data_IF_222229662791
#
_entry.id   IF_222229662791
#
_cell.length_a   1.000
_cell.length_b   1.000
_cell.length_c   1.000
_cell.angle_alpha   90.00
_cell.angle_beta   90.00
_cell.angle_gamma   90.00
#
_symmetry.space_group_name_H-M   'P 1'
#
loop_
_entity.id
_entity.type
_entity.pdbx_description
1 polymer ?
#
# COMPACT_ATOMS: atom_id res chain seq x y z
N UNK A 1 10.52 -14.65 8.74
CA UNK A 1 11.66 -12.91 8.07
C UNK A 1 13.16 -13.28 8.56
N UNK A 2 14.50 -13.39 7.83
CA UNK A 2 15.76 -13.38 8.24
C UNK A 2 15.36 -11.85 8.41
N UNK A 3 15.56 -11.09 9.74
CA UNK A 3 15.75 -10.29 9.89
C UNK A 3 17.28 -9.69 8.88
N UNK A 4 17.47 -8.79 7.87
CA UNK A 4 18.69 -8.20 7.25
C UNK A 4 19.58 -7.46 7.69
N UNK A 5 19.49 -6.94 8.94
CA UNK A 5 20.12 -6.09 10.25
C UNK A 5 20.51 -7.24 11.56
N UNK A 6 19.89 -8.30 11.10
CA UNK A 6 20.46 -9.19 12.51
C UNK A 6 21.73 -9.87 12.01
N UNK A 7 22.36 -10.09 13.05
CA UNK A 7 23.00 -11.24 13.31
C UNK A 7 22.56 -12.71 14.16
N UNK A 8 22.67 -13.94 13.48
CA UNK A 8 21.92 -14.90 13.48
C UNK A 8 23.02 -16.14 13.99
N UNK A 9 23.48 -15.90 14.97
CA UNK A 9 24.53 -17.04 15.59
C UNK A 9 24.45 -18.29 15.60
N UNK A 10 22.85 -18.64 16.33
CA UNK A 10 22.27 -20.18 16.53
C UNK A 10 21.60 -20.75 15.82
N UNK A 11 21.62 -20.51 14.42
CA UNK A 11 21.55 -21.05 13.08
C UNK A 11 20.47 -20.23 12.81
N UNK A 12 19.17 -20.76 11.80
CA UNK A 12 18.31 -19.89 11.27
C UNK A 12 16.90 -20.34 12.40
N UNK A 13 15.91 -18.96 12.68
CA UNK A 13 15.26 -19.16 13.63
C UNK A 13 13.70 -20.10 12.92
N UNK A 14 13.41 -20.98 13.45
CA UNK A 14 11.86 -21.53 12.83
C UNK A 14 11.52 -20.72 12.34
N UNK A 15 9.85 -21.30 11.70
CA UNK A 15 8.68 -20.66 10.89
C UNK A 15 8.33 -19.85 12.37
N UNK A 16 7.58 -20.36 13.13
CA UNK A 16 6.95 -20.11 14.38
C UNK A 16 7.82 -18.58 15.08
N UNK A 17 9.10 -18.89 15.35
CA UNK A 17 9.74 -17.64 16.12
C UNK A 17 9.72 -16.58 14.88
N UNK A 18 10.16 -16.91 13.20
CA UNK A 18 9.98 -15.66 12.34
C UNK A 18 8.84 -14.95 12.60
N UNK A 19 6.96 -16.01 12.91
CA UNK A 19 6.28 -14.94 12.58
C UNK A 19 6.14 -14.36 14.48
N UNK A 20 6.48 -14.95 15.27
CA UNK A 20 6.47 -14.18 16.87
C UNK A 20 6.96 -13.05 16.58
N UNK A 21 8.64 -12.80 15.73
CA UNK A 21 9.66 -11.30 15.72
C UNK A 21 8.73 -10.61 14.64
N UNK A 22 7.87 -11.12 13.56
CA UNK A 22 7.22 -10.34 12.47
C UNK A 22 6.28 -9.73 13.58
N UNK A 23 5.50 -10.37 14.49
CA UNK A 23 4.50 -9.44 15.28
C UNK A 23 4.54 -8.97 15.91
N UNK A 24 5.76 -9.02 16.71
CA UNK A 24 6.48 -7.98 17.67
C UNK A 24 6.72 -6.36 17.07
N UNK A 25 7.74 -7.15 15.73
CA UNK A 25 8.05 -6.05 15.17
C UNK A 25 6.90 -4.74 14.36
N UNK A 26 5.74 -5.46 13.90
CA UNK A 26 5.22 -4.70 13.20
C UNK A 26 3.89 -3.95 14.09
N UNK A 27 3.38 -5.38 15.10
CA UNK A 27 2.59 -4.11 16.62
C UNK A 27 3.19 -3.25 17.35
N UNK A 28 4.29 -3.57 17.59
CA UNK A 28 4.97 -2.63 18.34
C UNK A 28 5.85 -1.58 18.01
N UNK A 29 7.10 -2.57 17.30
CA UNK A 29 8.39 -1.59 17.07
C UNK A 29 8.50 -0.64 15.95
N UNK A 30 7.80 -0.70 14.94
CA UNK A 30 7.52 -0.02 14.44
C UNK A 30 6.68 0.98 14.27
N UNK A 31 5.34 0.96 15.47
CA UNK A 31 4.38 2.01 15.37
C UNK A 31 4.66 2.74 16.43
N UNK A 32 4.50 4.08 16.08
CA UNK A 32 4.77 5.23 17.02
C UNK A 32 4.25 5.31 18.07
N UNK A 33 2.90 4.93 18.05
CA UNK A 33 2.05 5.03 19.15
C UNK A 33 1.97 3.80 19.55
N UNK A 34 2.00 2.40 19.21
CA UNK A 34 1.97 1.60 20.36
C UNK A 34 3.66 1.68 20.99
N UNK A 35 4.72 2.22 20.34
CA UNK A 35 5.45 2.54 21.63
C UNK A 35 5.59 3.42 22.57
N UNK A 36 4.95 4.46 22.18
CA UNK A 36 4.54 5.31 23.25
C UNK A 36 3.78 4.80 24.41
N UNK A 37 3.05 3.29 24.43
CA UNK A 37 1.99 3.19 25.49
C UNK A 37 3.12 2.13 26.62
N UNK A 38 4.28 1.78 25.69
CA UNK A 38 5.10 1.12 26.94
C UNK A 38 5.84 -0.32 25.91
N UNK A 39 6.43 -1.17 26.70
CA UNK A 39 6.64 -2.34 25.75
C UNK A 39 5.68 -4.07 26.61
N UNK A 40 4.67 -4.15 25.75
CA UNK A 40 4.35 -5.39 26.73
C UNK A 40 4.93 -6.84 26.73
N UNK A 41 4.16 -7.47 27.99
CA UNK A 41 5.17 -8.11 28.87
C UNK A 41 5.11 -9.52 27.71
N UNK A 42 4.11 -9.62 26.92
CA UNK A 42 3.86 -10.99 25.94
C UNK A 42 4.80 -10.74 25.02
N UNK A 43 5.60 -9.55 23.96
CA UNK A 43 6.11 -9.58 23.59
C UNK A 43 8.00 -9.03 23.61
N UNK A 44 7.94 -8.65 25.17
CA UNK A 44 9.19 -8.20 25.52
C UNK A 44 10.45 -9.26 25.06
N UNK A 45 10.34 -10.47 25.40
CA UNK A 45 11.24 -11.50 25.04
C UNK A 45 11.93 -11.18 23.35
N UNK A 46 11.01 -11.28 22.64
CA UNK A 46 11.08 -11.11 20.64
C UNK A 46 12.10 -9.72 20.69
N UNK A 47 11.68 -8.78 21.29
CA UNK A 47 11.96 -7.25 21.09
C UNK A 47 13.09 -7.27 21.89
N UNK A 48 13.58 -8.21 22.99
CA UNK A 48 15.40 -7.66 23.29
C UNK A 48 16.10 -8.95 22.34
N UNK A 49 15.59 -10.13 22.23
CA UNK A 49 16.15 -10.73 20.84
C UNK A 49 16.32 -10.11 19.91
N UNK A 50 15.37 -9.29 19.23
CA UNK A 50 16.01 -8.22 17.98
C UNK A 50 17.19 -7.07 18.34
N UNK A 51 17.05 -6.57 19.57
CA UNK A 51 17.87 -5.66 20.47
C UNK A 51 19.42 -6.05 20.25
N UNK A 52 19.79 -7.14 20.98
CA UNK A 52 21.07 -7.81 20.65
C UNK A 52 21.27 -8.17 20.09
N UNK A 53 20.86 -8.92 19.05
CA UNK A 53 21.14 -9.75 17.48
C UNK A 53 21.00 -8.50 16.62
N UNK A 54 20.74 -7.18 16.70
CA UNK A 54 20.97 -6.23 15.58
C UNK A 54 22.13 -5.69 15.65
N UNK A 55 22.93 -5.04 14.35
CA UNK A 55 23.60 -4.80 13.94
C UNK A 55 23.90 -3.19 14.37
N UNK A 56 25.33 -2.72 15.28
CA UNK A 56 25.19 -1.49 15.58
C UNK A 56 25.09 -0.75 13.97
N UNK A 57 24.83 0.34 14.22
CA UNK A 57 24.37 0.92 13.17
C UNK A 57 26.37 1.50 12.22
N UNK A 58 26.85 1.54 13.63
CA UNK A 58 28.58 2.26 13.18
C UNK A 58 28.97 0.78 12.28
N UNK A 59 28.76 -0.28 12.54
CA UNK A 59 29.23 -1.48 11.79
C UNK A 59 28.94 -1.51 9.79
N UNK A 60 27.86 -0.90 9.76
CA UNK A 60 27.53 -0.29 8.14
C UNK A 60 28.44 0.11 7.53
N UNK A 61 29.34 0.82 8.50
CA UNK A 61 30.44 1.68 8.01
C UNK A 61 31.38 0.65 6.88
N UNK A 62 31.35 -0.88 7.26
CA UNK A 62 31.97 -2.00 6.43
C UNK A 62 31.08 -2.21 5.30
N UNK A 63 31.77 -2.53 4.04
CA UNK A 63 31.45 -2.44 3.05
C UNK A 63 31.05 -4.27 3.03
N UNK A 64 31.98 -5.08 3.49
CA UNK A 64 31.40 -6.70 4.21
C UNK A 64 30.12 -6.75 4.71
N UNK A 65 30.08 -6.08 5.51
CA UNK A 65 28.61 -5.99 6.32
C UNK A 65 27.54 -5.49 5.42
N UNK A 66 28.00 -4.43 5.20
CA UNK A 66 26.49 -4.01 3.59
C UNK A 66 26.46 -4.96 2.68
N UNK A 67 27.69 -5.66 2.23
CA UNK A 67 26.95 -6.82 1.45
C UNK A 67 26.51 -7.85 1.62
N UNK A 68 27.03 -8.37 3.07
CA UNK A 68 26.11 -9.34 3.11
C UNK A 68 24.42 -9.25 3.73
N UNK A 69 24.23 -7.86 3.82
CA UNK A 69 23.03 -7.41 3.85
C UNK A 69 22.21 -7.27 2.54
N UNK A 70 23.36 -6.86 1.43
CA UNK A 70 22.75 -7.21 0.34
C UNK A 70 22.06 -8.43 -0.12
N UNK A 71 23.01 -9.45 0.33
CA UNK A 71 22.53 -11.10 0.38
C UNK A 71 21.41 -11.54 0.91
N UNK A 72 20.90 -10.79 2.05
CA UNK A 72 20.30 -11.02 2.75
C UNK A 72 18.51 -10.76 2.41
N UNK A 73 18.95 -9.01 1.31
CA UNK A 73 17.84 -8.49 0.69
C UNK A 73 17.30 -9.28 -0.36
N UNK A 74 18.08 -10.03 -1.01
CA UNK A 74 18.34 -10.45 -2.37
C UNK A 74 17.59 -11.99 -1.81
N UNK A 75 16.90 -12.09 -0.74
CA UNK A 75 16.52 -13.66 -0.74
C UNK A 75 14.83 -13.44 -0.28
N UNK A 76 13.77 -14.46 -0.67
CA UNK A 76 12.54 -14.77 0.33
C UNK A 76 13.19 -15.00 1.27
N UNK A 77 11.70 -15.19 2.26
CA UNK A 77 11.69 -16.03 3.57
C UNK A 77 11.90 -17.54 3.52
N UNK A 78 11.81 -17.85 2.38
CA UNK A 78 12.15 -19.56 2.20
C UNK A 78 13.90 -19.49 1.86
N UNK A 79 14.31 -18.42 1.51
CA UNK A 79 15.72 -18.52 1.37
C UNK A 79 15.66 -18.59 -0.49
N UNK A 80 15.32 -18.47 -0.99
CA UNK A 80 14.77 -19.02 -2.43
C UNK A 80 15.37 -17.17 -2.89
N UNK A 81 15.88 -16.61 -4.22
CA UNK A 81 16.34 -15.77 -4.29
C UNK A 81 14.65 -14.69 -4.71
N UNK A 82 14.58 -13.44 -4.19
CA UNK A 82 13.89 -12.80 -4.19
C UNK A 82 13.48 -11.90 -5.67
N UNK A 83 12.53 -11.53 -5.81
CA UNK A 83 11.95 -11.15 -7.32
C UNK A 83 12.90 -9.30 -7.66
N UNK A 84 13.49 -9.79 -8.76
CA UNK A 84 14.19 -8.25 -9.18
C UNK A 84 13.29 -7.12 -8.61
N UNK A 85 12.34 -6.74 -9.06
CA UNK A 85 11.79 -5.56 -8.41
C UNK A 85 11.41 -5.82 -7.12
N UNK A 86 11.01 -6.62 -6.33
CA UNK A 86 11.29 -6.68 -4.58
C UNK A 86 12.62 -6.77 -4.26
N UNK A 87 14.02 -6.76 -4.79
CA UNK A 87 15.18 -6.77 -4.40
C UNK A 87 15.58 -5.27 -4.65
N UNK A 88 15.43 -4.82 -5.80
CA UNK A 88 15.62 -3.15 -6.52
C UNK A 88 14.89 -2.15 -5.39
N UNK A 89 13.65 -2.47 -4.67
CA UNK A 89 12.85 -1.84 -4.23
C UNK A 89 13.17 -1.95 -2.30
N UNK A 90 14.17 -3.29 -2.00
CA UNK A 90 14.40 -3.51 -0.71
C UNK A 90 15.98 -2.57 -0.06
N UNK A 91 16.72 -2.59 -1.93
CA UNK A 91 18.26 -1.78 -2.01
C UNK A 91 17.63 -0.27 -1.99
N UNK A 92 16.98 0.03 -2.70
CA UNK A 92 16.34 1.70 -2.48
C UNK A 92 16.00 2.06 -1.07
N UNK A 93 15.08 1.16 -0.17
CA UNK A 93 14.77 1.77 0.98
C UNK A 93 15.77 1.65 1.66
N UNK A 94 17.18 0.60 1.58
CA UNK A 94 18.31 0.32 2.14
C UNK A 94 19.12 1.46 1.92
N UNK A 95 19.24 1.90 1.27
CA UNK A 95 19.93 3.10 0.48
C UNK A 95 19.33 4.69 1.24
N UNK A 96 18.25 4.66 1.26
CA UNK A 96 17.65 6.16 1.73
C UNK A 96 17.78 5.58 3.53
N UNK A 97 17.62 4.41 4.06
CA UNK A 97 18.13 4.61 5.10
C UNK A 97 19.49 4.38 5.51
N UNK A 98 20.31 4.76 5.15
CA UNK A 98 21.93 4.66 5.05
C UNK A 98 21.84 6.28 5.01
N UNK A 99 21.60 6.98 3.88
CA UNK A 99 21.80 8.51 3.91
C UNK A 99 21.13 9.10 4.73
N UNK A 100 19.79 8.46 5.73
CA UNK A 100 19.31 8.99 6.74
C UNK A 100 20.40 9.23 7.95
N UNK A 101 21.27 7.92 7.89
CA UNK A 101 21.76 7.48 9.16
C UNK A 101 23.35 8.84 9.36
N UNK A 102 23.46 8.76 7.74
CA UNK A 102 24.74 10.02 7.37
C UNK A 102 23.88 11.34 8.12
N UNK A 103 22.97 11.72 7.40
CA UNK A 103 22.33 13.01 8.20
C UNK A 103 22.14 13.24 9.64
N UNK A 104 21.89 12.18 10.66
CA UNK A 104 21.92 12.12 11.53
C UNK A 104 23.31 11.84 12.08
N UNK A 105 24.22 11.83 11.75
CA UNK A 105 25.49 11.62 11.98
C UNK A 105 26.14 10.60 12.31
N UNK A 106 25.68 9.35 12.22
CA UNK A 106 25.84 8.15 12.80
C UNK A 106 27.24 7.26 11.90
N UNK A 107 26.50 7.27 10.19
CA UNK A 107 27.35 7.69 9.37
C UNK A 107 28.30 8.70 8.36
N UNK A 108 29.66 8.72 8.64
CA UNK A 108 30.11 10.07 7.34
C UNK A 108 30.42 10.09 5.80
N UNK A 109 29.62 8.58 5.34
CA UNK A 109 29.39 8.88 3.92
C UNK A 109 28.16 7.49 3.89
N UNK A 110 27.58 7.42 2.78
CA UNK A 110 26.69 6.35 2.60
C UNK A 110 27.55 5.26 1.82
N UNK A 111 27.99 3.92 2.42
CA UNK A 111 28.80 3.27 2.20
C UNK A 111 28.14 2.27 0.67
N UNK A 112 26.95 2.07 0.11
CA UNK A 112 26.32 1.28 -0.60
C UNK A 112 26.62 1.65 -2.39
N UNK A 113 26.84 3.26 -2.63
CA UNK A 113 27.55 3.30 -3.52
C UNK A 113 28.81 2.92 -3.73
N UNK A 114 29.39 2.47 -2.94
CA UNK A 114 30.99 2.06 -3.25
C UNK A 114 31.10 0.05 -3.28
N UNK A 115 29.77 -0.08 -3.48
CA UNK A 115 29.99 -2.06 -3.38
C UNK A 115 29.31 -2.11 -5.01
N UNK A 116 30.29 -2.14 -5.27
CA UNK A 116 29.90 -3.27 -6.73
C UNK A 116 29.31 -4.82 -6.39
N UNK A 117 28.12 -4.23 -7.15
CA UNK A 117 26.51 -5.27 -6.71
C UNK A 117 26.27 -5.27 -8.83
N UNK A 118 25.80 -5.84 -9.17
CA UNK A 118 25.38 -6.02 -10.69
C UNK A 118 23.90 -5.95 -10.49
N UNK A 119 23.39 -4.78 -10.71
CA UNK A 119 21.47 -5.17 -10.72
C UNK A 119 21.10 -6.21 -11.42
N UNK A 120 19.87 -6.85 -10.86
CA UNK A 120 19.05 -7.33 -11.87
C UNK A 120 18.53 -6.32 -12.80
N UNK A 121 18.28 -6.84 -13.90
CA UNK A 121 17.58 -6.03 -15.13
C UNK A 121 16.05 -6.43 -15.04
N UNK A 122 15.36 -5.73 -14.58
CA UNK A 122 14.20 -5.30 -14.31
C UNK A 122 13.32 -5.20 -15.74
N UNK A 123 12.59 -6.14 -16.41
CA UNK A 123 11.58 -5.93 -17.60
C UNK A 123 10.35 -5.52 -16.89
N UNK A 124 10.18 -4.03 -17.36
CA UNK A 124 9.02 -3.40 -17.69
C UNK A 124 7.71 -3.02 -18.20
N UNK A 125 8.14 -4.16 -19.40
CA UNK A 125 6.64 -4.45 -20.04
C UNK A 125 6.16 -4.83 -19.47
N UNK A 126 4.71 -3.85 -19.86
CA UNK A 126 3.22 -4.53 -19.64
C UNK A 126 2.88 -5.66 -20.68
N UNK A 127 2.52 -7.34 -20.38
CA UNK A 127 2.15 -8.17 -20.66
C UNK A 127 0.50 -7.47 -21.18
N UNK A 128 0.97 -7.36 -22.10
CA UNK A 128 -1.26 -6.64 -22.89
C UNK A 128 -2.23 -8.08 -22.46
N UNK A 129 -1.72 -9.24 -22.66
CA UNK A 129 -2.54 -10.52 -22.30
C UNK A 129 -2.67 -10.51 -21.17
N UNK A 130 -2.04 -9.90 -19.74
CA UNK A 130 -2.83 -9.90 -18.58
C UNK A 130 -3.42 -8.65 -18.33
N UNK A 131 -3.55 -7.80 -19.04
CA UNK A 131 -4.83 -6.56 -18.91
C UNK A 131 -5.72 -6.46 -19.47
N UNK A 132 -6.76 -6.01 -18.29
CA UNK A 132 -8.22 -6.44 -18.86
C UNK A 132 -8.02 -5.62 -20.09
N UNK A 133 -8.58 -5.89 -21.09
CA UNK A 133 -9.42 -5.59 -21.96
C UNK A 133 -11.06 -5.11 -21.71
N UNK A 134 -11.35 -3.95 -22.82
CA UNK A 134 -12.94 -3.58 -22.89
C UNK A 134 -14.16 -4.61 -22.53
N UNK A 135 -14.04 -5.60 -23.66
CA UNK A 135 -15.11 -6.70 -23.49
C UNK A 135 -14.98 -7.37 -22.02
N UNK A 136 -13.60 -8.09 -21.47
CA UNK A 136 -13.65 -8.75 -19.97
C UNK A 136 -13.87 -7.46 -19.39
N UNK A 137 -13.28 -6.65 -18.85
CA UNK A 137 -14.00 -4.93 -18.31
C UNK A 137 -15.51 -5.00 -18.01
N UNK A 138 -16.49 -5.16 -18.95
CA UNK A 138 -17.53 -5.29 -18.74
C UNK A 138 -18.00 -6.39 -18.32
N UNK A 139 -17.69 -7.28 -18.66
CA UNK A 139 -17.97 -8.71 -18.22
C UNK A 139 -18.01 -8.95 -16.51
N UNK A 140 -16.87 -8.39 -15.86
CA UNK A 140 -16.20 -8.35 -14.85
C UNK A 140 -16.99 -7.33 -14.09
N UNK A 141 -17.41 -6.21 -14.46
CA UNK A 141 -18.62 -5.02 -13.83
C UNK A 141 -19.68 -6.18 -13.61
N UNK A 142 -20.49 -6.81 -14.76
CA UNK A 142 -21.49 -7.83 -13.99
C UNK A 142 -21.36 -9.05 -13.25
N UNK A 143 -20.24 -9.65 -13.41
CA UNK A 143 -20.12 -10.66 -12.70
C UNK A 143 -19.50 -9.98 -11.15
N UNK A 144 -19.01 -8.63 -10.91
CA UNK A 144 -18.92 -7.93 -9.54
C UNK A 144 -20.69 -7.67 -9.19
N UNK A 145 -21.27 -6.97 -10.13
CA UNK A 145 -22.94 -7.00 -9.46
C UNK A 145 -23.34 -8.80 -9.04
N UNK A 146 -23.26 -9.48 -9.42
CA UNK A 146 -23.58 -10.44 -8.80
C UNK A 146 -23.06 -11.60 -7.52
N UNK A 147 -22.35 -10.99 -6.74
CA UNK A 147 -21.81 -11.07 -5.55
C UNK A 147 -22.29 -10.44 -4.31
N UNK A 148 -23.33 -10.48 -4.09
CA UNK A 148 -24.46 -9.91 -3.38
C UNK A 148 -24.45 -8.60 -2.92
N UNK A 149 -25.14 -7.99 -1.93
CA UNK A 149 -25.64 -6.90 -2.22
C UNK A 149 -24.42 -5.71 -2.14
N UNK A 150 -23.24 -6.29 -1.80
CA UNK A 150 -21.60 -5.28 -1.51
C UNK A 150 -21.13 -5.53 -2.83
N UNK A 151 -21.44 -6.49 -3.67
CA UNK A 151 -20.68 -6.99 -5.00
C UNK A 151 -21.50 -5.93 -5.82
N UNK A 152 -23.34 -5.73 -5.68
CA UNK A 152 -24.28 -4.67 -6.53
C UNK A 152 -23.63 -3.36 -6.18
N UNK A 153 -23.23 -3.20 -4.87
CA UNK A 153 -22.85 -1.71 -4.47
C UNK A 153 -21.50 -1.17 -5.03
N UNK A 154 -20.61 -2.06 -5.16
CA UNK A 154 -19.39 -1.67 -5.36
C UNK A 154 -19.07 -1.96 -7.32
N UNK A 155 -20.41 -2.29 -7.96
CA UNK A 155 -20.00 -2.11 -9.38
C UNK A 155 -19.68 -0.70 -9.77
N UNK A 156 -20.18 0.20 -9.52
CA UNK A 156 -19.96 1.52 -9.89
C UNK A 156 -18.76 2.31 -9.17
N UNK A 157 -18.13 1.75 -7.88
CA UNK A 157 -16.95 1.75 -7.66
C UNK A 157 -15.77 1.00 -8.79
N UNK A 158 -15.69 -0.34 -9.08
CA UNK A 158 -15.27 -0.76 -10.01
C UNK A 158 -14.86 -0.29 -11.14
N UNK A 159 -16.45 0.10 -11.86
CA UNK A 159 -16.26 1.39 -13.62
C UNK A 159 -15.84 2.41 -12.83
N UNK A 160 -15.43 3.15 -11.76
CA UNK A 160 -14.56 4.50 -11.85
C UNK A 160 -13.26 3.81 -11.92
N UNK A 161 -12.88 3.13 -11.06
CA UNK A 161 -11.19 2.26 -11.42
C UNK A 161 -11.55 1.92 -12.86
N UNK A 162 -12.13 1.20 -13.41
CA UNK A 162 -11.64 0.33 -15.09
C UNK A 162 -11.69 1.40 -15.86
N UNK A 163 -13.08 2.42 -16.00
CA UNK A 163 -13.68 2.74 -17.04
C UNK A 163 -12.96 4.79 -17.04
N UNK A 164 -12.36 5.25 -15.50
CA UNK A 164 -11.70 6.11 -15.84
C UNK A 164 -10.45 6.28 -15.07
N UNK A 165 -9.88 5.24 -14.51
CA UNK A 165 -8.41 5.14 -14.14
C UNK A 165 -8.21 5.66 -12.71
N UNK A 166 -9.38 5.77 -11.72
CA UNK A 166 -8.93 6.41 -10.37
C UNK A 166 -8.07 5.16 -9.64
N UNK A 167 -7.59 6.01 -8.98
CA UNK A 167 -6.90 4.74 -7.37
C UNK A 167 -7.93 4.36 -6.69
N UNK A 168 -7.83 3.34 -5.99
CA UNK A 168 -9.14 2.77 -5.35
C UNK A 168 -9.35 3.59 -3.87
N UNK A 169 -8.23 4.71 -3.68
CA UNK A 169 -8.26 5.57 -2.43
C UNK A 169 -9.33 7.13 -2.95
N UNK A 170 -8.76 7.16 -4.51
CA UNK A 170 -9.79 7.99 -4.75
C UNK A 170 -10.96 7.57 -4.95
N UNK A 171 -11.38 6.76 -5.65
CA UNK A 171 -12.63 6.16 -6.01
C UNK A 171 -13.10 6.56 -3.99
N UNK A 172 -12.32 5.53 -3.25
CA UNK A 172 -13.31 5.33 -2.05
C UNK A 172 -13.41 6.59 -1.32
N UNK A 173 -12.92 8.01 -1.90
CA UNK A 173 -13.17 9.11 -0.92
C UNK A 173 -14.19 10.07 -1.93
N UNK A 174 -14.74 9.56 -3.26
CA UNK A 174 -15.25 10.48 -3.79
C UNK A 174 -17.21 10.67 -3.60
N UNK A 175 -16.91 11.76 -3.29
CA UNK A 175 -18.26 12.58 -2.96
C UNK A 175 -19.03 12.85 -4.04
N UNK A 176 -20.49 13.04 -3.95
CA UNK A 176 -21.61 13.79 -5.05
C UNK A 176 -21.14 14.87 -5.57
N UNK A 177 -20.87 15.90 -5.03
CA UNK A 177 -20.45 17.05 -5.33
C UNK A 177 -19.00 17.27 -6.11
N UNK A 178 -18.66 16.35 -6.42
CA UNK A 178 -17.25 16.59 -7.10
C UNK A 178 -18.04 15.91 -8.62
N UNK A 179 -19.15 15.45 -8.30
CA UNK A 179 -19.68 15.04 -9.75
C UNK A 179 -20.42 16.04 -10.61
N UNK A 180 -20.05 16.27 -12.14
CA UNK A 180 -20.91 16.73 -12.96
C UNK A 180 -21.26 15.74 -14.01
N UNK A 181 -22.44 15.31 -13.48
CA UNK A 181 -23.20 14.09 -14.23
C UNK A 181 -24.29 15.35 -15.49
N UNK A 182 -24.01 14.57 -17.08
CA UNK A 182 -25.12 15.47 -17.60
C UNK A 182 -26.28 14.73 -18.30
N UNK A 183 -27.76 15.31 -18.01
CA UNK A 183 -28.73 14.89 -17.93
C UNK A 183 -28.95 13.98 -18.88
N UNK A 184 -28.56 13.91 -20.10
CA UNK A 184 -28.45 12.86 -20.76
C UNK A 184 -27.08 11.80 -20.41
N UNK A 185 -27.95 10.83 -20.84
CA UNK A 185 -27.15 9.23 -20.30
C UNK A 185 -26.12 8.52 -21.39
N UNK A 186 -26.11 9.54 -22.99
CA UNK A 186 -25.07 9.51 -23.81
C UNK A 186 -23.91 10.48 -23.78
N UNK A 187 -24.01 11.65 -23.03
CA UNK A 187 -22.76 12.49 -22.68
C UNK A 187 -22.15 12.05 -22.05
N UNK A 188 -20.95 12.46 -22.08
CA UNK A 188 -19.72 12.44 -20.91
C UNK A 188 -19.72 13.12 -20.33
N UNK A 189 -19.76 12.73 -18.72
CA UNK A 189 -19.45 13.86 -17.72
C UNK A 189 -17.94 14.18 -16.70
N UNK A 190 -17.94 14.67 -15.96
CA UNK A 190 -16.50 15.30 -15.26
C UNK A 190 -16.80 14.85 -13.35
N UNK A 191 -15.50 14.07 -13.14
CA UNK A 191 -15.30 14.32 -11.64
C UNK A 191 -14.05 14.98 -11.56
N UNK A 192 -13.90 15.58 -10.57
CA UNK A 192 -13.26 16.97 -9.98
C UNK A 192 -12.33 16.54 -8.39
N UNK A 193 -11.61 15.14 -8.84
CA UNK A 193 -11.33 14.70 -7.43
C UNK A 193 -10.33 15.78 -6.58
N UNK A 194 -10.36 15.89 -5.33
CA UNK A 194 -9.97 16.74 -4.66
C UNK A 194 -9.24 15.69 -3.17
N UNK A 195 -9.42 14.58 -3.14
CA UNK A 195 -9.18 13.67 -2.08
C UNK A 195 -8.92 12.39 -2.47
N UNK A 196 -7.80 11.38 -1.37
CA UNK A 196 -7.69 10.14 -1.90
C UNK A 196 -7.69 9.53 -0.56
N UNK A 197 -8.23 8.27 0.19
CA UNK A 197 -7.99 7.59 1.15
C UNK A 197 -7.35 6.59 0.99
N UNK A 198 -6.39 6.45 1.01
CA UNK A 198 -5.15 5.19 0.87
C UNK A 198 -5.23 4.08 2.21
N UNK A 199 -5.19 3.03 2.17
CA UNK A 199 -5.50 1.87 3.12
C UNK A 199 -4.22 2.18 3.86
N UNK A 200 -4.44 2.62 4.89
CA UNK A 200 -3.85 2.66 6.20
C UNK A 200 -4.14 2.14 7.53
N UNK A 201 -4.20 1.21 8.02
CA UNK A 201 -4.90 1.03 9.04
C UNK A 201 -4.05 1.54 10.05
N UNK A 202 -5.41 1.78 11.20
CA UNK A 202 -5.22 3.03 12.39
C UNK A 202 -3.85 2.94 13.43
N UNK A 203 -3.73 2.19 13.70
CA UNK A 203 -2.42 1.62 14.01
C UNK A 203 -0.81 2.38 13.38
N UNK A 204 -0.91 2.90 12.38
CA UNK A 204 0.08 3.20 11.24
C UNK A 204 -0.70 4.86 11.37
N UNK A 205 -1.63 5.48 11.39
CA UNK A 205 -1.80 6.93 11.25
C UNK A 205 -1.81 7.81 12.79
N UNK A 206 -1.90 9.30 12.83
CA UNK A 206 -1.62 10.12 13.92
C UNK A 206 -3.09 10.00 14.65
N UNK A 207 -4.02 9.93 13.69
CA UNK A 207 -5.45 9.91 14.45
C UNK A 207 -5.79 8.66 15.08
N UNK A 208 -5.18 7.55 14.90
CA UNK A 208 -5.53 6.35 15.08
C UNK A 208 -6.81 5.66 13.93
N UNK A 209 -7.21 6.49 13.12
CA UNK A 209 -8.16 6.24 12.51
C UNK A 209 -7.72 6.01 11.01
N UNK A 210 -8.32 5.86 10.31
CA UNK A 210 -7.87 5.91 8.82
C UNK A 210 -8.29 7.04 8.05
N UNK A 211 -7.64 7.65 7.75
CA UNK A 211 -7.08 9.36 6.99
C UNK A 211 -8.02 9.70 5.85
N UNK A 212 -8.76 10.68 4.88
CA UNK A 212 -8.59 11.05 4.00
C UNK A 212 -7.27 12.00 3.91
N UNK A 213 -6.39 12.01 2.78
CA UNK A 213 -5.56 13.02 2.24
C UNK A 213 -5.78 13.55 1.12
N UNK A 214 -4.73 14.37 0.86
CA UNK A 214 -4.60 14.79 -0.13
C UNK A 214 -4.29 14.11 -1.72
N UNK A 215 -4.25 14.06 -2.62
CA UNK A 215 -4.36 13.48 -3.81
C UNK A 215 -3.16 13.00 -3.93
N UNK A 216 -2.39 11.94 -4.77
CA UNK A 216 -0.89 11.64 -5.14
C UNK A 216 -0.42 12.47 -5.81
N UNK A 217 0.87 12.70 -5.08
CA UNK A 217 2.18 13.86 -5.20
C UNK A 217 0.83 15.04 -5.87
N UNK A 218 -0.08 15.81 -5.47
CA UNK A 218 -0.59 17.00 -5.22
C UNK A 218 -0.54 17.55 -4.49
N UNK A 219 -0.32 19.09 -3.93
CA UNK A 219 -0.55 19.96 -3.12
C UNK A 219 -2.06 19.59 -2.77
N UNK A 220 -2.18 20.30 -1.35
CA UNK A 220 -3.84 19.73 -0.28
C UNK A 220 -4.76 20.19 -1.36
N UNK A 221 -4.68 21.25 -2.34
CA UNK A 221 -6.10 21.65 -2.38
C UNK A 221 -6.17 21.78 -3.94
N UNK A 222 -5.82 20.38 -4.73
CA UNK A 222 -5.39 20.23 -5.77
C UNK A 222 -6.44 19.69 -6.49
N UNK A 223 -7.01 19.79 -7.41
CA UNK A 223 -8.40 19.41 -8.47
C UNK A 223 -7.46 18.23 -9.24
N UNK A 224 -8.19 17.28 -9.73
CA UNK A 224 -8.28 16.30 -10.72
C UNK A 224 -9.11 16.19 -11.73
N UNK A 225 -9.43 17.19 -12.17
CA UNK A 225 -10.50 16.60 -13.02
C UNK A 225 -10.24 15.34 -14.10
N UNK A 226 -11.42 14.40 -14.22
CA UNK A 226 -11.00 13.15 -14.73
C UNK A 226 -12.60 13.09 -15.43
N UNK A 227 -12.51 12.60 -16.95
CA UNK A 227 -13.61 12.73 -17.74
C UNK A 227 -14.32 11.24 -17.51
N UNK A 228 -15.52 11.65 -17.41
CA UNK A 228 -16.24 9.92 -17.50
C UNK A 228 -17.15 9.21 -18.71
N UNK A 229 -16.81 8.44 -18.92
CA UNK A 229 -17.33 7.73 -20.00
C UNK A 229 -18.96 7.86 -20.06
N UNK A 230 -19.65 7.96 -20.58
CA UNK A 230 -21.11 7.89 -20.90
C UNK A 230 -21.72 6.35 -20.28
N UNK A 231 -21.37 5.47 -20.37
CA UNK A 231 -20.98 3.98 -19.54
C UNK A 231 -20.80 4.34 -18.13
N UNK A 232 -20.05 5.08 -17.50
CA UNK A 232 -19.52 5.34 -16.01
C UNK A 232 -21.25 6.38 -15.69
N UNK A 233 -21.27 7.46 -16.15
CA UNK A 233 -22.27 8.33 -15.83
C UNK A 233 -23.48 7.51 -16.01
N UNK A 234 -24.04 6.58 -16.61
CA UNK A 234 -25.14 5.71 -16.19
C UNK A 234 -24.87 4.62 -14.53
N UNK A 235 -23.65 4.20 -14.89
CA UNK A 235 -23.47 3.36 -13.63
C UNK A 235 -22.84 4.12 -12.60
N UNK A 236 -22.30 5.50 -12.76
CA UNK A 236 -22.51 6.46 -11.35
C UNK A 236 -24.32 7.07 -10.64
N UNK A 237 -25.48 6.84 -12.08
CA UNK A 237 -26.54 7.63 -12.13
C UNK A 237 -27.25 6.18 -11.36
N UNK A 238 -27.31 4.86 -11.29
CA UNK A 238 -27.78 3.54 -11.03
C UNK A 238 -27.61 3.29 -9.73
N UNK A 239 -26.25 4.00 -9.19
CA UNK A 239 -25.88 3.56 -8.20
C UNK A 239 -26.66 4.40 -6.72
N UNK A 240 -26.57 5.93 -7.39
CA UNK A 240 -27.10 6.70 -6.55
C UNK A 240 -28.41 6.16 -6.56
N UNK A 241 -29.24 6.01 -7.29
CA UNK A 241 -30.69 5.56 -7.25
C UNK A 241 -31.18 4.61 -6.38
N UNK A 242 -30.11 3.70 -6.70
CA UNK A 242 -30.38 2.42 -5.70
C UNK A 242 -29.71 2.66 -4.28
N UNK A 243 -28.67 3.43 -4.20
CA UNK A 243 -27.75 3.04 -2.74
C UNK A 243 -27.99 4.52 -2.27
N UNK A 244 -28.29 5.70 -2.89
CA UNK A 244 -28.15 7.09 -2.21
C UNK A 244 -26.29 7.27 -2.43
N UNK A 245 -26.10 8.53 -1.45
CA UNK A 245 -24.68 8.79 -0.60
C UNK A 245 -24.65 8.46 1.01
N UNK A 246 -23.53 8.23 1.45
CA UNK A 246 -23.24 8.09 2.40
C UNK A 246 -23.64 9.66 3.34
N UNK A 247 -23.70 9.64 4.51
CA UNK A 247 -24.27 11.21 5.20
C UNK A 247 -22.89 12.22 5.07
N UNK A 248 -21.65 11.51 4.68
CA UNK A 248 -20.56 12.58 4.26
C UNK A 248 -20.98 12.96 3.22
N UNK A 249 -21.66 12.70 2.31
CA UNK A 249 -21.39 12.70 0.56
C UNK A 249 -20.77 11.83 0.10
N UNK A 250 -20.02 10.91 0.43
CA UNK A 250 -19.37 9.59 -0.12
C UNK A 250 -20.12 8.87 -1.06
N UNK A 251 -19.84 8.46 -2.46
CA UNK A 251 -20.82 7.67 -2.91
C UNK A 251 -20.48 6.25 -2.18
N UNK A 252 -18.95 5.75 -2.14
CA UNK A 252 -19.01 4.45 -1.80
C UNK A 252 -19.05 4.25 -0.16
N UNK A 253 -19.27 2.59 0.28
CA UNK A 253 -19.22 2.52 1.90
C UNK A 253 -19.00 0.90 1.89
N UNK A 254 -18.41 0.98 2.97
CA UNK A 254 -18.38 -0.89 3.58
C UNK A 254 -19.86 -1.12 4.03
N UNK A 255 -19.93 -2.28 4.92
CA UNK A 255 -21.03 -2.37 5.12
C UNK A 255 -21.84 -1.70 6.63
N UNK A 256 -20.05 -1.49 7.02
CA UNK A 256 -20.64 -0.38 8.56
C UNK A 256 -20.73 0.99 8.41
N UNK A 257 -21.32 1.14 7.13
CA UNK A 257 -21.54 2.51 6.48
C UNK A 257 -19.61 3.39 6.49
N UNK A 258 -18.39 2.71 7.00
CA UNK A 258 -17.00 3.46 6.88
C UNK A 258 -16.54 3.32 5.32
N UNK A 259 -15.30 4.04 5.29
CA UNK A 259 -14.55 3.88 4.12
C UNK A 259 -14.51 2.61 3.73
N UNK A 260 -14.49 1.89 2.17
CA UNK A 260 -14.30 0.81 1.50
C UNK A 260 -12.82 0.27 1.68
N UNK A 261 -12.87 -0.71 2.07
CA UNK A 261 -11.64 -1.36 2.51
C UNK A 261 -11.05 -2.66 1.41
N UNK A 262 -9.79 -2.57 1.39
CA UNK A 262 -9.43 -3.28 0.20
C UNK A 262 -9.70 -4.80 0.69
N UNK A 263 -9.67 -5.39 2.07
CA UNK A 263 -10.04 -6.40 2.21
C UNK A 263 -11.25 -6.69 1.64
N UNK A 264 -12.62 -5.65 1.69
CA UNK A 264 -13.81 -5.95 0.97
C UNK A 264 -13.99 -6.12 0.10
N UNK A 265 -12.65 -5.51 -1.03
CA UNK A 265 -12.35 -5.25 -2.84
C UNK A 265 -11.83 -6.36 -3.24
N UNK A 266 -11.24 -7.30 -2.35
CA UNK A 266 -10.36 -7.77 -2.85
C UNK A 266 -11.19 -9.42 -2.28
N UNK A 267 -12.17 -9.54 -1.98
CA UNK A 267 -13.14 -10.49 -1.83
C UNK A 267 -14.53 -10.97 -2.61
N UNK A 268 -14.51 -9.62 -3.14
CA UNK A 268 -15.08 -9.33 -4.52
C UNK A 268 -15.27 -9.87 -5.72
#
# INVERSE_FOLDING_TARGET
>A
MMLALMRWEKGHPTRREREDLHAALATWAFSVTARRNGLPEEIQKQIRLVEDASFKISALADSDVVRAVLGQLGKKLDGKPAAESTFARKRATFYNFLKYMVEKGHLNANPLPNISWTPTKNDTAVDRRRVVNEAKGRRLLIAVSRRGAMGLHLRAYFGCLFLAGLRPGEAAALTLDELELPDNDDEPGWMHLTASSPEVGGPWTDSGEREIRQLKHRAVNAVRPVPMSPLLCRLIRAHLEIFGTAPDGRLFRSEDGGLVSDSTVNTI
#
